data_IF_108299254092
#
_entry.id   IF_108299254092
#
_cell.length_a   1.000
_cell.length_b   1.000
_cell.length_c   1.000
_cell.angle_alpha   90.00
_cell.angle_beta   90.00
_cell.angle_gamma   90.00
#
_symmetry.space_group_name_H-M   'P 1'
#
loop_
_entity.id
_entity.type
_entity.pdbx_description
1 polymer ?
#
# COMPACT_ATOMS: atom_id res chain seq x y z
N UNK A 1 -6.40 -3.63 25.28
CA UNK A 1 -7.72 -3.42 24.95
C UNK A 1 -7.15 -3.08 23.54
N UNK A 2 -8.01 -3.38 22.59
CA UNK A 2 -7.88 -3.19 20.99
C UNK A 2 -8.37 -1.96 20.78
N UNK A 3 -7.12 -1.43 20.11
CA UNK A 3 -8.11 0.28 19.83
C UNK A 3 -9.24 0.09 18.75
N UNK A 4 -10.18 0.56 18.35
CA UNK A 4 -11.43 0.59 17.87
C UNK A 4 -10.79 1.35 16.42
N UNK A 5 -11.23 0.90 15.43
CA UNK A 5 -11.00 1.56 13.66
C UNK A 5 -11.18 2.93 13.86
N UNK A 6 -12.14 3.45 14.90
CA UNK A 6 -12.72 5.03 14.85
C UNK A 6 -11.49 5.67 15.74
N UNK A 7 -10.59 5.02 16.55
CA UNK A 7 -10.02 5.89 17.44
C UNK A 7 -8.61 5.68 16.71
N UNK A 8 -8.03 5.02 15.83
CA UNK A 8 -6.98 5.07 15.26
C UNK A 8 -7.37 6.25 13.89
N UNK A 9 -8.39 6.23 13.65
CA UNK A 9 -8.73 7.38 12.33
C UNK A 9 -8.01 8.85 12.88
N UNK A 10 -9.05 8.94 14.16
CA UNK A 10 -9.27 10.19 14.87
C UNK A 10 -7.84 10.77 15.19
N UNK A 11 -6.60 9.55 15.92
CA UNK A 11 -5.53 9.61 15.88
C UNK A 11 -4.68 10.18 14.99
N UNK A 12 -4.53 9.82 13.90
CA UNK A 12 -4.40 10.48 12.48
C UNK A 12 -4.33 11.23 12.13
N UNK A 13 -5.80 11.64 12.31
CA UNK A 13 -6.24 13.10 11.88
C UNK A 13 -5.50 13.89 13.25
N UNK A 14 -5.39 13.48 14.54
CA UNK A 14 -4.79 14.52 15.36
C UNK A 14 -3.25 14.35 15.44
N UNK A 15 -2.75 13.55 14.70
CA UNK A 15 -0.89 13.84 14.53
C UNK A 15 -0.92 14.42 12.88
N UNK A 16 -2.04 14.67 11.98
CA UNK A 16 -1.92 15.08 11.05
C UNK A 16 -1.91 17.08 10.97
N UNK A 17 -2.74 16.99 12.48
CA UNK A 17 -3.27 18.54 12.75
C UNK A 17 -2.21 19.46 13.65
N UNK A 18 -1.26 18.29 13.88
CA UNK A 18 -0.19 19.23 14.61
C UNK A 18 0.36 20.36 13.84
N UNK A 19 0.71 20.86 13.94
CA UNK A 19 0.89 22.55 13.70
C UNK A 19 2.40 22.31 13.05
N UNK A 20 3.56 21.68 13.35
CA UNK A 20 4.85 21.80 12.99
C UNK A 20 5.75 20.43 12.65
N UNK A 21 4.69 19.54 11.65
CA UNK A 21 5.40 18.28 11.37
C UNK A 21 5.22 17.91 10.24
N UNK A 22 4.50 18.31 9.22
CA UNK A 22 3.95 17.92 8.15
C UNK A 22 3.57 18.68 7.04
N UNK A 23 4.15 19.35 6.17
CA UNK A 23 3.37 19.97 5.09
C UNK A 23 2.67 19.74 4.02
N UNK A 24 1.67 20.67 3.85
CA UNK A 24 0.36 19.76 3.32
C UNK A 24 0.89 19.09 1.72
N UNK A 25 1.68 18.78 1.11
CA UNK A 25 1.93 18.16 0.48
C UNK A 25 2.50 16.13 1.16
N UNK A 26 3.23 16.61 2.06
CA UNK A 26 3.29 15.26 3.05
C UNK A 26 1.84 14.81 3.59
N UNK A 27 0.86 15.81 3.85
CA UNK A 27 -0.78 15.16 4.14
C UNK A 27 -1.35 14.61 3.15
N UNK A 28 -1.17 15.43 1.74
CA UNK A 28 -2.11 14.96 1.02
C UNK A 28 -0.92 13.39 0.35
N UNK A 29 0.31 13.56 0.56
CA UNK A 29 1.05 11.58 0.22
C UNK A 29 -0.23 10.82 1.11
N UNK A 30 0.10 11.02 2.15
CA UNK A 30 -0.34 10.26 3.57
C UNK A 30 -1.82 9.86 3.21
N UNK A 31 -3.17 10.76 2.63
CA UNK A 31 -4.09 10.40 2.42
C UNK A 31 -4.29 9.97 1.17
N UNK A 32 -4.01 10.31 0.47
CA UNK A 32 -3.73 9.12 -0.93
C UNK A 32 -3.20 8.02 -0.62
N UNK A 33 -1.97 7.38 0.51
CA UNK A 33 -1.89 6.48 0.38
C UNK A 33 -3.06 5.85 1.50
N UNK A 34 -3.83 6.28 2.25
CA UNK A 34 -4.67 5.81 3.34
C UNK A 34 -6.15 5.18 2.06
N UNK A 35 -6.01 6.44 1.52
CA UNK A 35 -7.24 5.78 0.27
C UNK A 35 -6.75 4.60 -0.62
N UNK A 36 -5.72 4.63 -0.58
CA UNK A 36 -5.36 3.09 -1.14
C UNK A 36 -4.96 1.64 -0.19
N UNK A 37 -5.45 1.77 0.72
CA UNK A 37 -5.47 0.59 1.66
C UNK A 37 -7.02 -0.07 1.45
N UNK A 38 -7.32 -0.53 0.89
CA UNK A 38 -8.55 -1.09 -0.16
C UNK A 38 -8.75 -2.46 1.16
N UNK A 39 -7.92 -2.94 1.84
CA UNK A 39 -8.24 -3.65 2.74
C UNK A 39 -7.83 -3.50 4.20
N UNK A 40 -8.61 -3.50 5.13
CA UNK A 40 -8.83 -2.72 6.84
C UNK A 40 -8.05 -3.30 7.15
N UNK A 41 -7.37 -4.58 7.20
CA UNK A 41 -6.37 -5.94 7.63
C UNK A 41 -5.11 -4.96 7.11
N UNK A 42 -4.80 -4.52 6.20
CA UNK A 42 -3.29 -3.50 6.20
C UNK A 42 -3.03 -2.54 6.52
N UNK A 43 -4.27 -1.68 7.28
CA UNK A 43 -4.35 -0.50 7.42
C UNK A 43 -4.19 -0.35 8.70
N UNK A 44 -4.71 -1.74 9.70
CA UNK A 44 -4.49 -1.85 11.04
C UNK A 44 -3.36 -2.63 11.16
N UNK A 45 -2.60 -3.00 10.47
CA UNK A 45 -1.37 -3.95 10.50
C UNK A 45 -0.19 -2.44 10.49
N UNK A 46 -0.64 -1.78 9.54
CA UNK A 46 0.37 -0.40 9.70
C UNK A 46 0.18 0.37 10.92
N UNK A 47 -0.82 0.93 11.36
CA UNK A 47 -0.89 1.27 12.51
C UNK A 47 -0.30 0.54 13.99
N UNK A 48 -0.57 -0.45 13.67
CA UNK A 48 0.30 -1.13 14.96
C UNK A 48 1.86 -1.07 14.69
N UNK A 49 1.84 -1.52 13.45
CA UNK A 49 3.77 -1.17 12.95
C UNK A 49 4.41 -0.08 13.80
N UNK A 50 3.73 1.75 13.38
CA UNK A 50 4.05 2.47 13.89
C UNK A 50 3.58 2.70 15.21
N UNK A 51 2.60 2.23 15.85
CA UNK A 51 2.85 2.45 17.46
C UNK A 51 3.17 1.60 18.57
N UNK A 52 3.67 0.21 17.85
CA UNK A 52 4.75 -0.42 18.64
C UNK A 52 6.35 -0.18 18.43
N UNK A 53 7.05 0.60 17.91
CA UNK A 53 7.62 1.21 17.46
C UNK A 53 8.16 2.49 18.77
N UNK A 54 8.86 2.22 19.88
CA UNK A 54 8.83 3.08 20.35
C UNK A 54 10.19 4.24 19.91
N UNK A 55 10.76 3.93 19.09
CA UNK A 55 11.47 4.73 18.71
C UNK A 55 10.94 5.90 17.85
N UNK A 56 9.33 5.68 17.13
CA UNK A 56 9.07 5.68 16.40
C UNK A 56 7.88 7.16 17.48
N UNK A 57 7.48 6.09 18.52
CA UNK A 57 6.54 7.34 19.72
C UNK A 57 6.90 8.25 20.24
N UNK A 58 8.47 7.97 20.63
CA UNK A 58 9.76 8.99 21.03
C UNK A 58 9.84 10.36 20.34
N UNK A 59 9.70 10.29 19.28
CA UNK A 59 10.08 10.87 18.15
C UNK A 59 8.33 11.85 17.91
N UNK A 60 7.53 10.73 17.90
CA UNK A 60 6.18 11.95 17.71
C UNK A 60 6.05 12.74 18.94
N UNK A 61 6.24 12.05 20.22
CA UNK A 61 6.06 12.70 21.13
C UNK A 61 6.94 13.82 21.50
N UNK A 62 8.24 14.04 20.81
CA UNK A 62 8.80 15.29 20.66
C UNK A 62 8.67 16.06 19.60
N UNK A 63 7.62 15.95 18.61
CA UNK A 63 7.25 16.85 17.77
C UNK A 63 7.72 16.75 16.54
N UNK A 64 8.56 15.79 16.34
CA UNK A 64 9.44 16.20 15.29
C UNK A 64 9.02 14.43 14.24
N UNK A 65 7.93 14.50 13.73
CA UNK A 65 7.67 13.44 12.60
C UNK A 65 8.25 14.09 11.17
N UNK A 66 8.99 13.42 10.31
CA UNK A 66 9.24 13.56 9.33
C UNK A 66 8.64 12.62 8.28
N UNK A 67 8.86 12.35 6.78
CA UNK A 67 8.43 11.57 6.12
C UNK A 67 9.52 10.30 5.92
N UNK A 68 10.77 10.51 6.63
CA UNK A 68 11.63 9.60 6.98
C UNK A 68 11.45 8.61 7.64
N UNK A 69 11.09 8.88 8.55
CA UNK A 69 10.50 7.62 9.87
C UNK A 69 9.55 7.02 9.43
N UNK A 70 8.57 7.34 8.93
CA UNK A 70 7.50 7.18 8.23
C UNK A 70 7.52 6.02 6.89
N UNK A 71 8.15 6.09 5.98
CA UNK A 71 8.98 6.06 5.06
C UNK A 71 9.54 4.28 4.87
N UNK A 72 9.89 3.83 5.67
CA UNK A 72 10.56 2.13 5.49
C UNK A 72 8.78 1.61 5.63
N UNK A 73 8.13 1.96 6.91
CA UNK A 73 7.05 1.47 7.20
C UNK A 73 5.92 1.42 5.91
N UNK A 74 5.76 2.55 5.45
CA UNK A 74 5.46 3.15 4.22
C UNK A 74 5.33 2.06 3.28
N UNK A 75 6.79 1.99 2.30
CA UNK A 75 6.95 1.37 1.90
C UNK A 75 6.96 -0.01 1.77
N UNK A 76 6.90 -1.09 2.90
CA UNK A 76 6.68 -1.89 3.10
C UNK A 76 5.19 -2.28 3.42
N UNK A 77 4.16 -1.38 3.62
CA UNK A 77 2.87 -1.79 3.42
C UNK A 77 2.23 -1.51 2.28
N UNK A 78 2.93 -1.03 1.22
CA UNK A 78 2.62 -0.53 0.01
C UNK A 78 3.08 -2.01 -0.67
N UNK A 79 4.25 -2.46 -0.62
CA UNK A 79 4.77 -4.22 -1.24
C UNK A 79 3.78 -5.31 -0.66
N UNK A 80 3.13 -5.19 0.72
CA UNK A 80 1.86 -5.94 1.16
C UNK A 80 0.69 -5.87 0.79
N UNK A 81 -0.05 -4.39 0.30
CA UNK A 81 -1.40 -4.13 -0.54
C UNK A 81 -0.81 -4.56 -2.10
N UNK A 82 0.31 -4.51 -2.53
CA UNK A 82 1.06 -4.59 -4.09
C UNK A 82 0.16 -5.88 -3.91
N UNK A 83 1.13 -7.23 -2.91
CA UNK A 83 0.97 -8.37 -3.10
C UNK A 83 -0.73 -8.90 -3.04
N UNK A 84 -1.46 -7.97 -2.07
CA UNK A 84 -2.86 -8.50 -1.88
C UNK A 84 -3.69 -8.12 -3.37
N UNK A 85 -3.16 -6.88 -3.44
CA UNK A 85 -3.78 -7.02 -4.84
C UNK A 85 -3.89 -7.53 -6.17
N UNK A 86 -2.62 -8.19 -6.32
CA UNK A 86 -2.28 -9.16 -6.95
C UNK A 86 -2.85 -10.03 -6.69
N UNK A 87 -3.28 -10.71 -5.70
CA UNK A 87 -3.86 -12.07 -5.17
C UNK A 87 -5.68 -11.55 -5.78
N UNK A 88 -5.82 -10.68 -5.77
CA UNK A 88 -7.08 -10.23 -5.48
C UNK A 88 -7.45 -10.34 -7.44
N UNK A 89 -6.65 -9.94 -8.27
CA UNK A 89 -6.77 -9.70 -9.76
C UNK A 89 -6.36 -10.91 -10.19
N UNK A 90 -5.58 -11.78 -9.63
CA UNK A 90 -6.01 -13.35 -9.80
C UNK A 90 -6.77 -14.10 -10.32
N UNK A 91 -7.54 -13.74 -8.51
CA UNK A 91 -8.77 -14.41 -8.44
C UNK A 91 -10.33 -14.07 -9.38
N UNK A 92 -10.03 -12.70 -9.87
CA UNK A 92 -10.61 -12.07 -11.05
C UNK A 92 -10.71 -12.67 -12.26
N UNK A 93 -8.79 -12.79 -12.55
CA UNK A 93 -8.70 -13.21 -13.94
C UNK A 93 -9.27 -15.13 -14.17
N UNK A 94 -9.26 -15.58 -13.46
CA UNK A 94 -9.61 -16.94 -12.73
C UNK A 94 -10.95 -16.98 -12.72
N UNK A 95 -12.05 -15.90 -12.34
CA UNK A 95 -13.18 -15.50 -11.94
C UNK A 95 -14.22 -15.23 -13.69
N UNK A 96 -13.41 -15.08 -14.50
CA UNK A 96 -13.66 -14.51 -15.87
C UNK A 96 -14.06 -13.10 -15.48
N UNK A 97 -13.52 -12.52 -14.03
CA UNK A 97 -14.36 -11.04 -14.30
C UNK A 97 -13.60 -10.42 -15.18
N UNK A 98 -13.92 -8.51 -15.08
CA UNK A 98 -13.09 -7.45 -15.78
C UNK A 98 -11.75 -7.33 -14.48
N UNK A 99 -10.43 -7.12 -15.23
CA UNK A 99 -9.61 -6.79 -14.47
C UNK A 99 -9.32 -5.40 -14.17
N UNK A 100 -8.92 -4.50 -12.91
CA UNK A 100 -8.66 -3.64 -12.94
C UNK A 100 -7.54 -2.73 -13.33
N UNK A 101 -5.93 -3.73 -12.95
CA UNK A 101 -5.02 -2.96 -12.94
C UNK A 101 -4.33 -3.89 -14.39
N UNK A 102 -4.56 -4.70 -14.80
CA UNK A 102 -4.49 -5.53 -16.17
C UNK A 102 -5.20 -5.53 -17.03
N UNK A 103 -4.31 -6.50 -18.60
CA UNK A 103 -5.00 -6.46 -19.62
C UNK A 103 -5.22 -7.64 -20.29
N UNK A 104 -6.41 -7.90 -20.65
CA UNK A 104 -7.06 -9.59 -20.52
C UNK A 104 -6.61 -9.38 -22.32
N UNK A 105 -6.42 -8.69 -23.27
CA UNK A 105 -5.97 -8.65 -24.27
C UNK A 105 -4.38 -9.04 -24.58
N UNK A 106 -3.50 -8.62 -23.31
CA UNK A 106 -1.97 -8.64 -23.34
C UNK A 106 -2.07 -9.63 -22.52
N UNK A 107 -2.55 -10.55 -21.82
CA UNK A 107 -2.33 -11.77 -21.22
C UNK A 107 -2.62 -13.11 -22.33
N UNK A 108 -3.81 -12.33 -23.16
CA UNK A 108 -4.13 -13.63 -24.27
C UNK A 108 -3.09 -13.47 -25.40
N UNK A 109 -2.13 -12.59 -25.78
CA UNK A 109 -1.18 -12.56 -26.19
C UNK A 109 0.17 -13.62 -26.08
N UNK A 110 0.40 -13.29 -24.80
CA UNK A 110 1.31 -14.19 -23.61
C UNK A 110 0.90 -15.64 -23.97
N UNK A 111 -0.58 -15.84 -23.95
CA UNK A 111 -0.87 -17.59 -23.89
C UNK A 111 -0.31 -18.18 -25.52
N UNK A 112 0.09 -17.27 -26.56
CA UNK A 112 0.47 -17.71 -27.31
C UNK A 112 2.13 -18.11 -28.00
N UNK A 113 2.72 -17.58 -26.62
CA UNK A 113 4.39 -17.82 -26.50
C UNK A 113 4.40 -19.56 -25.96
N UNK A 114 5.73 -20.39 -26.37
CA UNK A 114 6.12 -21.02 -25.81
C UNK A 114 6.76 -21.48 -24.69
N UNK A 115 6.32 -22.37 -23.70
CA UNK A 115 6.16 -22.68 -22.45
C UNK A 115 5.47 -21.61 -21.34
N UNK A 116 4.51 -21.32 -21.86
CA UNK A 116 3.26 -19.99 -21.02
C UNK A 116 3.02 -20.95 -19.89
N UNK A 117 3.15 -20.57 -18.74
CA UNK A 117 2.70 -21.11 -17.37
C UNK A 117 1.76 -20.23 -17.01
N UNK A 118 -0.14 -20.75 -17.27
CA UNK A 118 -0.74 -19.43 -16.93
C UNK A 118 -0.73 -19.17 -15.54
N UNK A 119 -0.72 -20.02 -14.74
CA UNK A 119 -0.54 -19.19 -13.32
C UNK A 119 0.94 -18.09 -12.76
N UNK A 120 1.80 -18.60 -13.29
CA UNK A 120 3.30 -18.11 -13.10
C UNK A 120 3.06 -16.70 -14.40
N UNK A 121 3.11 -16.56 -14.67
CA UNK A 121 3.25 -15.67 -16.26
C UNK A 121 2.08 -14.16 -16.49
N UNK A 122 0.97 -14.87 -15.19
CA UNK A 122 -0.27 -14.41 -15.75
C UNK A 122 0.07 -13.01 -14.20
N UNK A 123 0.44 -14.04 -12.91
CA UNK A 123 0.98 -13.35 -11.53
C UNK A 123 2.04 -12.48 -12.20
N UNK A 124 2.83 -13.00 -13.00
CA UNK A 124 4.17 -11.73 -13.34
C UNK A 124 3.92 -10.70 -13.89
N UNK A 125 2.83 -10.67 -15.04
CA UNK A 125 2.14 -9.97 -15.02
C UNK A 125 1.32 -8.62 -14.81
N UNK A 126 0.58 -9.16 -13.85
CA UNK A 126 -0.14 -8.55 -12.84
C UNK A 126 0.85 -7.97 -11.95
N UNK A 127 1.68 -8.76 -11.68
CA UNK A 127 2.32 -7.76 -10.25
C UNK A 127 3.36 -6.96 -11.16
N UNK A 128 4.08 -6.47 -12.35
CA UNK A 128 4.50 -5.85 -13.26
C UNK A 128 3.67 -4.50 -13.48
N UNK A 129 2.06 -4.96 -13.72
CA UNK A 129 1.63 -3.83 -13.74
C UNK A 129 1.35 -2.46 -12.69
N UNK A 130 1.30 -3.51 -11.20
CA UNK A 130 0.79 -2.58 -10.26
C UNK A 130 2.12 -2.55 -9.64
N UNK A 131 3.09 -3.25 -9.51
CA UNK A 131 4.34 -2.32 -8.62
C UNK A 131 4.90 -1.00 -10.03
N UNK A 132 4.33 -1.29 -11.09
CA UNK A 132 4.87 0.17 -11.99
C UNK A 132 3.94 1.11 -11.86
N UNK A 133 2.38 0.81 -11.27
CA UNK A 133 1.75 1.76 -10.67
C UNK A 133 1.92 2.50 -9.48
N UNK A 134 2.32 1.53 -8.69
CA UNK A 134 2.61 2.03 -7.43
C UNK A 134 4.12 2.59 -7.41
N UNK A 135 5.18 2.75 -8.04
CA UNK A 135 6.31 2.66 -8.36
C UNK A 135 7.20 4.14 -7.54
N UNK A 136 6.20 5.03 -7.97
CA UNK A 136 6.32 6.19 -7.04
C UNK A 136 6.45 5.81 -5.81
N UNK A 137 5.74 5.04 -4.64
CA UNK A 137 5.90 5.16 -3.86
C UNK A 137 6.83 4.45 -2.86
N UNK A 138 7.35 3.24 -3.40
CA UNK A 138 8.37 1.93 -3.25
C UNK A 138 10.04 3.30 -3.68
N UNK A 139 9.98 3.98 -4.52
CA UNK A 139 11.49 4.77 -4.86
C UNK A 139 11.55 5.94 -3.83
N UNK A 140 13.07 5.56 -3.48
CA UNK A 140 13.50 6.10 -2.54
C UNK A 140 14.74 7.20 -3.44
N UNK A 141 13.40 8.32 -4.16
CA UNK A 141 14.24 9.81 -4.71
C UNK A 141 14.00 10.82 -3.80
#
# INVERSE_FOLDING_TARGET
MKPSSLNTKILMQDILLQSNTLSDFMINSLNEMFELFVHQGTLEAFYHALFTDIDNINKLKSGVLNMQYIYHYYKKFIQIQIRVLCNLELDRYYNQEPLHYAQIPVIDLMKNTKGFDEYNDVKEYILSCLTSKFAHFIRED
#
